data_IF_219328362865
#
_entry.id   IF_219328362865
#
_cell.length_a   1.000
_cell.length_b   1.000
_cell.length_c   1.000
_cell.angle_alpha   90.00
_cell.angle_beta   90.00
_cell.angle_gamma   90.00
#
_symmetry.space_group_name_H-M   'P 1'
#
loop_
_entity.id
_entity.type
_entity.pdbx_description
1 polymer ?
#
# COMPACT_ATOMS: atom_id res chain seq x y z
N UNK A 1 16.70 2.51 5.37
CA UNK A 1 16.07 2.32 3.73
C UNK A 1 15.57 0.85 4.23
N UNK A 2 14.38 0.86 4.44
CA UNK A 2 13.45 -0.25 4.84
C UNK A 2 13.61 -1.43 3.49
N UNK A 3 13.69 -2.58 3.75
CA UNK A 3 13.57 -3.65 2.39
C UNK A 3 12.13 -3.96 2.42
N UNK A 4 11.09 -3.19 1.21
CA UNK A 4 9.69 -3.58 1.29
C UNK A 4 9.37 -5.13 0.64
N UNK A 5 10.53 -5.14 -0.18
CA UNK A 5 10.10 -6.77 -0.83
C UNK A 5 10.24 -7.82 0.44
N UNK A 6 10.41 -7.73 1.98
CA UNK A 6 10.55 -8.82 2.77
C UNK A 6 9.44 -8.44 3.92
N UNK A 7 9.04 -6.68 3.75
CA UNK A 7 8.14 -5.79 4.81
C UNK A 7 6.64 -6.93 5.09
N UNK A 8 6.43 -6.95 5.95
CA UNK A 8 5.18 -7.80 6.22
C UNK A 8 3.90 -7.88 5.74
N UNK A 9 3.15 -8.31 5.21
CA UNK A 9 1.57 -8.07 4.41
C UNK A 9 0.73 -8.23 5.39
N UNK A 10 0.45 -6.83 6.03
CA UNK A 10 -0.83 -6.52 6.93
C UNK A 10 -1.17 -5.51 7.37
N UNK A 11 -2.06 -5.00 8.04
CA UNK A 11 -2.85 -4.19 8.06
C UNK A 11 -1.91 -3.53 9.06
N UNK A 12 -1.14 -3.27 10.17
CA UNK A 12 0.07 -2.71 10.70
C UNK A 12 0.44 -1.90 10.02
N UNK A 13 1.49 -2.66 9.28
CA UNK A 13 2.56 -2.58 7.67
C UNK A 13 2.08 -1.59 6.91
N UNK A 14 0.96 -1.94 6.50
CA UNK A 14 0.03 -0.78 5.63
C UNK A 14 -0.07 0.68 6.09
N UNK A 15 -0.29 0.91 7.71
CA UNK A 15 -0.85 1.71 8.63
C UNK A 15 0.84 2.57 8.76
N UNK A 16 1.64 2.08 8.86
CA UNK A 16 3.57 1.79 9.00
C UNK A 16 3.77 2.76 8.13
N UNK A 17 3.74 2.12 6.61
CA UNK A 17 4.11 2.75 5.94
C UNK A 17 3.11 3.88 5.47
N UNK A 18 2.08 4.26 5.44
CA UNK A 18 1.18 5.02 5.12
C UNK A 18 1.73 6.59 5.92
N UNK A 19 1.65 6.42 7.25
CA UNK A 19 2.22 7.40 8.18
C UNK A 19 3.62 8.00 7.63
N UNK A 20 4.43 7.32 7.20
CA UNK A 20 5.79 7.39 6.81
C UNK A 20 5.61 7.92 5.33
N UNK A 21 4.74 7.70 4.45
CA UNK A 21 4.53 8.68 3.48
C UNK A 21 3.79 9.97 3.85
N UNK A 22 3.23 9.93 4.78
CA UNK A 22 2.42 11.21 5.15
C UNK A 22 3.48 12.59 5.62
N UNK A 23 4.28 11.53 6.60
CA UNK A 23 5.93 12.71 6.62
C UNK A 23 6.70 12.97 5.46
N UNK A 24 6.64 12.31 4.95
CA UNK A 24 7.56 12.07 3.36
C UNK A 24 9.22 11.52 3.87
N UNK A 25 8.94 10.88 5.25
CA UNK A 25 10.19 9.55 5.59
C UNK A 25 10.13 8.21 4.19
N UNK A 26 8.85 8.18 3.49
CA UNK A 26 9.00 6.92 2.26
C UNK A 26 7.90 7.28 1.45
N UNK A 27 8.79 7.00 0.33
CA UNK A 27 8.19 8.01 -0.87
C UNK A 27 7.05 7.52 -1.14
N UNK A 28 5.60 7.90 -1.92
CA UNK A 28 4.19 7.80 -2.29
C UNK A 28 4.34 6.44 -3.72
N UNK A 29 5.72 6.43 -4.21
CA UNK A 29 6.27 5.10 -5.16
C UNK A 29 6.79 3.96 -4.03
N UNK A 30 6.91 3.87 -3.55
CA UNK A 30 7.48 2.88 -2.20
C UNK A 30 6.12 2.29 -1.90
N UNK A 31 5.43 3.00 -1.56
CA UNK A 31 3.90 2.22 -0.61
C UNK A 31 3.12 1.82 -2.34
N UNK A 32 3.25 2.40 -2.99
CA UNK A 32 2.66 1.97 -4.54
C UNK A 32 2.72 0.82 -4.43
N UNK A 33 4.20 0.54 -4.61
CA UNK A 33 4.96 -0.93 -4.77
C UNK A 33 4.64 -1.94 -4.20
N UNK A 34 4.30 -1.32 -2.64
CA UNK A 34 4.28 -2.45 -1.66
C UNK A 34 2.88 -2.84 -1.87
N UNK A 35 2.07 -1.96 -2.05
CA UNK A 35 0.54 -2.09 -1.90
C UNK A 35 0.40 -3.38 -3.18
N UNK A 36 0.88 -3.35 -4.27
CA UNK A 36 0.77 -4.02 -5.27
C UNK A 36 1.20 -5.20 -5.24
N UNK A 37 2.77 -5.36 -4.41
CA UNK A 37 3.08 -6.65 -4.34
C UNK A 37 2.44 -7.54 -2.92
N UNK A 38 1.64 -6.89 -2.11
CA UNK A 38 0.98 -7.47 -1.21
C UNK A 38 -0.42 -8.27 -1.73
N UNK A 39 -0.95 -7.10 -2.60
CA UNK A 39 -2.29 -7.21 -3.58
C UNK A 39 -2.20 -8.53 -4.42
N UNK A 40 -0.95 -8.66 -5.18
CA UNK A 40 -0.38 -10.09 -5.86
C UNK A 40 -0.42 -11.49 -5.12
N UNK A 41 0.37 -11.16 -3.47
CA UNK A 41 0.71 -12.05 -2.91
C UNK A 41 -0.52 -12.80 -2.22
N UNK A 42 -1.65 -11.88 -2.04
CA UNK A 42 -2.62 -12.26 -1.46
C UNK A 42 -4.00 -12.53 -2.68
N UNK A 43 -3.71 -12.69 -3.64
CA UNK A 43 -3.99 -13.37 -4.87
C UNK A 43 -3.46 -14.92 -5.67
N UNK A 44 -2.25 -14.83 -4.92
CA UNK A 44 -1.82 -16.02 -5.32
C UNK A 44 -1.56 -17.26 -3.66
N UNK A 45 -2.74 -16.82 -3.29
CA UNK A 45 -2.76 -17.83 -1.97
C UNK A 45 -1.58 -18.56 -0.86
N UNK A 46 -0.49 -17.08 -1.55
CA UNK A 46 0.48 -17.03 -0.91
C UNK A 46 1.09 -16.79 1.00
N UNK A 47 1.07 -17.81 2.40
CA UNK A 47 1.45 -17.68 3.27
C UNK A 47 -0.70 -17.16 4.16
N UNK A 48 -1.21 -17.60 3.87
CA UNK A 48 -2.74 -17.50 4.12
C UNK A 48 -3.24 -16.25 4.32
N UNK A 49 -3.15 -15.15 3.64
CA UNK A 49 -2.94 -13.84 3.69
C UNK A 49 -5.01 -13.42 3.15
N UNK A 50 -5.04 -14.41 2.06
CA UNK A 50 -6.42 -14.38 1.85
C UNK A 50 -7.18 -14.71 2.75
N UNK A 51 -7.09 -15.02 3.84
CA UNK A 51 -7.99 -15.20 4.81
C UNK A 51 -7.45 -14.66 6.15
N UNK A 52 -6.59 -14.07 6.55
CA UNK A 52 -6.17 -13.02 7.53
C UNK A 52 -6.13 -11.18 7.18
N UNK A 53 -6.43 -11.21 5.86
CA UNK A 53 -6.70 -9.89 5.35
C UNK A 53 -7.86 -9.71 5.38
N UNK A 54 -8.61 -8.39 6.38
CA UNK A 54 -9.85 -8.12 6.41
C UNK A 54 -10.17 -7.21 5.08
N UNK A 55 -11.28 -7.35 4.68
CA UNK A 55 -12.53 -6.34 3.60
C UNK A 55 -11.63 -4.92 3.20
N UNK A 56 -11.47 -4.17 4.67
CA UNK A 56 -11.31 -2.48 4.06
C UNK A 56 -9.48 -2.67 4.22
N UNK A 57 -8.52 -3.39 4.59
CA UNK A 57 -7.22 -3.75 4.31
C UNK A 57 -6.80 -3.45 2.80
N UNK A 58 -7.46 -4.82 2.34
CA UNK A 58 -7.14 -5.17 1.24
C UNK A 58 -8.07 -4.33 -0.27
N UNK A 59 -9.14 -3.02 0.31
CA UNK A 59 -9.41 -2.37 -0.29
C UNK A 59 -8.56 -1.22 -0.66
N UNK A 60 -8.09 -0.98 0.70
CA UNK A 60 -7.27 -0.12 0.36
C UNK A 60 -6.16 -0.44 -0.20
N UNK A 61 -5.47 -1.53 0.03
CA UNK A 61 -4.04 -1.61 -1.02
C UNK A 61 -4.59 -1.89 -2.48
N UNK A 62 -5.30 -2.65 -2.96
CA UNK A 62 -6.16 -2.36 -4.15
C UNK A 62 -5.75 -0.92 -4.69
N UNK A 63 -6.60 -0.19 -3.94
CA UNK A 63 -6.56 1.39 -4.54
C UNK A 63 -5.35 1.97 -4.56
N UNK A 64 -4.57 1.97 -3.70
CA UNK A 64 -3.23 2.25 -3.89
C UNK A 64 -2.07 1.61 -4.93
N UNK A 65 -2.53 0.20 -4.89
CA UNK A 65 -1.52 -0.48 -5.95
C UNK A 65 -1.83 -0.30 -7.19
N UNK A 66 -3.21 0.28 -7.69
CA UNK A 66 -3.77 0.62 -8.95
C UNK A 66 -2.48 1.71 -9.27
N UNK A 67 -2.36 2.74 -8.31
CA UNK A 67 -1.23 3.64 -8.79
C UNK A 67 -0.06 2.89 -9.47
N UNK A 68 0.46 1.97 -8.92
CA UNK A 68 1.78 1.19 -9.58
C UNK A 68 1.42 0.67 -10.98
N UNK A 69 0.27 -0.37 -11.10
CA UNK A 69 0.01 -0.52 -12.12
C UNK A 69 -0.35 0.21 -13.33
N UNK A 70 -0.85 1.68 -13.42
CA UNK A 70 -1.11 2.17 -14.43
C UNK A 70 -0.20 3.31 -14.56
N UNK A 71 1.18 3.41 -13.98
CA UNK A 71 2.17 4.31 -14.00
C UNK A 71 3.15 3.74 -15.60
N UNK A 72 3.01 4.79 -16.36
CA UNK A 72 3.96 4.15 -17.69
C UNK A 72 5.33 3.81 -17.96
N UNK A 73 4.97 2.75 -18.67
CA UNK A 73 6.23 2.29 -18.45
C UNK A 73 7.29 3.27 -19.24
N UNK A 74 7.02 3.93 -19.62
CA UNK A 74 7.96 5.07 -20.52
C UNK A 74 7.99 6.75 -20.02
N UNK A 75 7.19 6.88 -18.93
CA UNK A 75 7.35 8.11 -17.99
C UNK A 75 7.78 8.26 -16.95
N UNK A 76 8.72 9.88 -16.52
CA UNK A 76 8.70 10.12 -15.43
C UNK A 76 7.28 10.49 -14.77
N UNK A 77 6.14 9.71 -15.05
CA UNK A 77 5.83 9.85 -13.84
C UNK A 77 5.71 9.59 -12.37
N UNK A 78 5.66 10.54 -11.15
CA UNK A 78 6.03 10.52 -9.94
C UNK A 78 4.65 10.08 -9.49
N UNK A 79 4.61 9.37 -8.59
CA UNK A 79 3.34 8.65 -8.24
C UNK A 79 3.30 9.58 -6.82
N UNK A 80 2.27 10.85 -6.83
CA UNK A 80 2.42 11.63 -5.28
C UNK A 80 0.88 11.40 -5.21
N UNK A 81 0.22 10.87 -3.87
CA UNK A 81 -0.66 10.75 -2.78
C UNK A 81 -1.19 12.43 -2.55
N UNK A 82 -2.46 12.85 -2.31
CA UNK A 82 -2.57 14.06 -1.47
C UNK A 82 -2.49 13.71 0.00
N UNK A 83 -2.37 14.81 0.68
CA UNK A 83 -2.06 14.32 2.12
C UNK A 83 -3.52 14.24 2.45
N UNK A 84 -4.49 14.94 2.11
CA UNK A 84 -5.72 14.22 2.80
C UNK A 84 -6.32 12.92 2.33
N UNK A 85 -5.80 12.46 1.04
CA UNK A 85 -6.01 11.31 0.38
C UNK A 85 -5.49 9.90 1.34
N UNK A 86 -4.25 10.56 2.14
CA UNK A 86 -3.44 9.49 2.80
C UNK A 86 -4.55 9.41 3.97
N UNK A 87 -4.89 10.98 4.58
CA UNK A 87 -5.41 10.83 6.10
C UNK A 87 -6.96 10.20 6.13
N UNK A 88 -7.42 10.17 4.70
CA UNK A 88 -8.44 9.05 4.55
C UNK A 88 -8.36 7.83 4.86
N UNK A 89 -7.14 7.47 4.06
CA UNK A 89 -6.53 6.01 4.30
C UNK A 89 -6.25 5.38 5.86
N UNK A 90 -5.64 6.19 6.15
CA UNK A 90 -5.34 6.03 7.59
C UNK A 90 -6.68 5.87 8.57
N UNK A 91 -7.43 6.57 8.66
CA UNK A 91 -8.51 7.10 9.01
C UNK A 91 -9.31 6.18 8.76
N UNK A 92 -9.74 5.13 7.71
CA UNK A 92 -10.25 3.86 7.31
C UNK A 92 -9.67 3.32 7.94
N UNK A 93 -8.29 2.89 8.31
CA UNK A 93 -7.81 1.87 8.98
C UNK A 93 -7.80 1.95 9.98
N UNK A 94 -8.30 3.36 11.02
CA UNK A 94 -8.59 2.76 12.00
C UNK A 94 -9.79 2.47 12.72
N UNK A 95 -10.68 2.75 11.98
CA UNK A 95 -12.54 2.13 11.93
C UNK A 95 -12.27 0.60 12.39
N UNK A 96 -11.45 -0.57 12.49
CA UNK A 96 -11.77 -1.82 12.29
C UNK A 96 -10.88 -2.70 13.54
#
# INVERSE_FOLDING_TARGET
MINLGEYPYNKESLRELLERSRTKTLSHEEVAMWCFLYWSSWRSDEDDLFNKTDEMTIDIVMEIGEFWVNKPECGAQVIIFGEEQIDVWIDRLHWD
#
